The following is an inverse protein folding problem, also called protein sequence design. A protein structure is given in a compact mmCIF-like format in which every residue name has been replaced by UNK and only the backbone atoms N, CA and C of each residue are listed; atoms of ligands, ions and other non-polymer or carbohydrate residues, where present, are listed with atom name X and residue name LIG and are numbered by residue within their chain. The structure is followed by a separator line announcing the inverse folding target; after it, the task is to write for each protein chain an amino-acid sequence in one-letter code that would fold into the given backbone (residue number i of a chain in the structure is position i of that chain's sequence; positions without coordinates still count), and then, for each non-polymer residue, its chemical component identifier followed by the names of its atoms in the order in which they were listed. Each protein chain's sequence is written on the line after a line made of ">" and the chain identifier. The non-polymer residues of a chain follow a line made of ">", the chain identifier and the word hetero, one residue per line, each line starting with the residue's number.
data_IF_827550399026
#
_entry.id   IF_827550399026
#
_cell.length_a   1.000
_cell.length_b   1.000
_cell.length_c   1.000
_cell.angle_alpha   90.00
_cell.angle_beta   90.00
_cell.angle_gamma   90.00
#
_symmetry.space_group_name_H-M   'P 1'
#
loop_
_entity.id
_entity.type
_entity.pdbx_description
1 polymer ?
#
# COMPACT_ATOMS: atom_id res chain seq x y z
N UNK A 1 -24.70 10.65 -22.83
CA UNK A 1 -22.91 11.40 -22.30
C UNK A 1 -22.85 9.65 -22.01
N UNK A 2 -21.83 9.34 -22.82
CA UNK A 2 -21.46 7.68 -22.62
C UNK A 2 -20.56 7.63 -21.65
N UNK A 3 -20.53 6.52 -20.57
CA UNK A 3 -20.15 6.61 -19.31
C UNK A 3 -18.57 5.88 -19.99
N UNK A 4 -17.45 6.25 -19.95
CA UNK A 4 -16.22 6.24 -20.33
C UNK A 4 -15.91 4.71 -19.24
N UNK A 5 -15.77 3.61 -19.45
CA UNK A 5 -15.26 2.97 -18.28
C UNK A 5 -13.74 2.29 -18.31
N UNK A 6 -13.05 3.32 -17.84
CA UNK A 6 -11.54 3.15 -18.10
C UNK A 6 -11.00 2.22 -16.73
N UNK A 7 -10.53 0.74 -17.47
CA UNK A 7 -9.77 -0.04 -16.60
C UNK A 7 -8.43 0.82 -16.52
N UNK A 8 -8.18 0.88 -15.00
CA UNK A 8 -6.64 1.16 -15.14
C UNK A 8 -5.90 0.23 -14.23
N UNK A 9 -4.69 0.01 -14.34
CA UNK A 9 -3.81 -0.60 -13.57
C UNK A 9 -2.31 0.23 -13.14
N UNK A 10 -1.83 0.16 -11.46
CA UNK A 10 -1.45 0.68 -11.31
C UNK A 10 -0.38 -0.05 -10.45
N UNK A 11 0.86 0.16 -10.52
CA UNK A 11 2.31 -0.54 -9.64
C UNK A 11 2.46 0.37 -8.68
N UNK A 12 3.04 -0.08 -7.38
CA UNK A 12 3.82 0.80 -6.47
C UNK A 12 4.45 -0.34 -6.02
N UNK A 13 5.79 0.43 -5.72
CA UNK A 13 7.10 -0.27 -5.29
C UNK A 13 7.44 0.32 -4.09
N UNK A 14 7.15 -0.72 -2.76
CA UNK A 14 8.08 -0.06 -1.55
C UNK A 14 9.35 -0.53 -0.96
N UNK A 15 10.19 0.36 -1.15
CA UNK A 15 11.64 -0.20 -0.34
C UNK A 15 11.87 0.33 1.22
N UNK A 16 12.74 -0.82 1.56
CA UNK A 16 12.71 -0.62 3.13
C UNK A 16 13.37 -2.22 3.92
N UNK A 17 14.51 -2.01 4.60
CA UNK A 17 14.92 -3.79 5.38
C UNK A 17 14.31 -3.57 6.10
N UNK A 18 13.78 -2.40 6.84
CA UNK A 18 12.96 -2.92 8.45
C UNK A 18 11.71 -3.29 8.23
N UNK A 19 10.77 -2.14 7.31
CA UNK A 19 9.47 -2.27 7.53
C UNK A 19 8.87 -3.63 7.18
N UNK A 20 9.29 -4.87 6.75
CA UNK A 20 8.82 -6.21 6.32
C UNK A 20 7.60 -6.63 7.59
N UNK A 21 7.96 -6.35 8.56
CA UNK A 21 6.43 -7.24 9.11
C UNK A 21 5.10 -5.97 9.08
N UNK A 22 5.54 -4.85 9.51
CA UNK A 22 4.40 -3.68 9.47
C UNK A 22 3.47 -3.78 8.17
N UNK A 23 4.09 -3.93 7.03
CA UNK A 23 3.95 -3.31 5.75
C UNK A 23 3.07 -5.06 5.56
N UNK A 24 3.46 -5.68 5.83
CA UNK A 24 2.81 -7.32 5.54
C UNK A 24 1.49 -7.35 5.97
N UNK A 25 1.00 -6.96 7.23
CA UNK A 25 0.06 -6.88 8.17
C UNK A 25 -0.50 -5.87 6.63
N UNK A 26 -0.46 -4.82 6.79
CA UNK A 26 -1.06 -3.90 5.59
C UNK A 26 -1.70 -4.63 4.73
N UNK A 27 -0.82 -4.81 3.88
CA UNK A 27 -0.88 -5.70 3.01
C UNK A 27 -1.67 -6.99 2.94
N UNK A 28 -1.89 -7.88 4.46
CA UNK A 28 -2.91 -8.60 4.10
C UNK A 28 -4.30 -8.11 4.49
N UNK A 29 -4.08 -7.07 5.35
CA UNK A 29 -5.62 -6.20 5.75
C UNK A 29 -6.40 -5.57 3.84
N UNK A 30 -5.40 -5.39 2.90
CA UNK A 30 -5.62 -5.02 1.52
C UNK A 30 -5.61 -6.25 0.50
N UNK A 31 -5.51 -7.62 0.53
CA UNK A 31 -4.99 -8.74 -0.71
C UNK A 31 -6.13 -8.61 -1.16
N UNK A 32 -7.70 -8.30 -0.76
CA UNK A 32 -8.82 -8.03 -1.77
C UNK A 32 -8.91 -7.27 -2.85
N UNK A 33 -8.13 -6.27 -2.89
CA UNK A 33 -7.98 -5.08 -3.81
C UNK A 33 -6.71 -5.19 -4.26
N UNK A 34 -5.83 -5.33 -3.33
CA UNK A 34 -4.45 -5.29 -3.73
C UNK A 34 -3.45 -6.69 -3.76
N UNK A 35 -2.62 -6.51 -5.00
CA UNK A 35 -1.58 -7.83 -4.38
C UNK A 35 -0.68 -7.43 -4.75
N UNK A 36 0.09 -8.09 -3.52
CA UNK A 36 1.65 -7.62 -3.31
C UNK A 36 2.50 -9.29 -3.47
N UNK A 37 3.97 -8.80 -3.90
CA UNK A 37 4.75 -9.98 -3.89
C UNK A 37 6.17 -9.00 -3.37
N UNK A 38 6.42 -9.88 -2.54
CA UNK A 38 7.91 -9.63 -1.60
C UNK A 38 8.94 -9.64 -2.61
N UNK A 39 10.01 -8.24 -2.58
CA UNK A 39 11.31 -8.16 -3.25
C UNK A 39 12.43 -8.40 -2.46
N UNK A 40 13.42 -8.26 -3.00
CA UNK A 40 14.76 -8.44 -2.32
C UNK A 40 15.05 -7.06 -1.34
N UNK A 41 14.66 -6.39 -2.01
CA UNK A 41 14.46 -4.54 -1.36
C UNK A 41 12.93 -4.60 -0.82
N UNK A 42 12.07 -4.71 -0.24
CA UNK A 42 10.60 -4.85 -0.17
C UNK A 42 9.64 -5.26 -0.22
N UNK A 43 8.44 -4.48 -1.36
CA UNK A 43 7.69 -5.20 -1.76
C UNK A 43 7.13 -4.39 -3.10
N UNK A 44 6.32 -5.34 -4.10
CA UNK A 44 6.13 -5.04 -5.38
C UNK A 44 3.82 -5.23 -5.84
N UNK A 45 3.55 -3.97 -5.16
CA UNK A 45 2.33 -4.12 -5.30
C UNK A 45 1.51 -3.50 -6.55
N UNK A 46 0.08 -4.42 -6.84
CA UNK A 46 -0.31 -4.28 -8.15
C UNK A 46 -2.10 -4.06 -8.02
N UNK A 47 -2.94 -2.68 -8.14
CA UNK A 47 -3.99 -2.52 -8.49
C UNK A 47 -4.73 -2.62 -9.52
N UNK A 48 -5.98 -2.96 -9.85
CA UNK A 48 -6.56 -3.13 -10.86
C UNK A 48 -8.06 -2.64 -10.85
N UNK A 49 -8.31 -2.33 -11.30
CA UNK A 49 -9.88 -1.95 -11.46
C UNK A 49 -10.82 -0.57 -12.36
N UNK A 50 -11.96 0.13 -11.94
CA UNK A 50 -12.26 1.35 -12.43
C UNK A 50 -11.91 1.97 -11.46
N UNK A 51 -11.37 3.24 -12.51
CA UNK A 51 -10.70 4.70 -11.94
C UNK A 51 -10.91 5.01 -10.69
N UNK A 52 -12.33 4.82 -10.16
CA UNK A 52 -12.62 4.92 -8.72
C UNK A 52 -12.26 4.26 -7.59
N UNK A 53 -12.31 2.93 -8.30
CA UNK A 53 -11.87 1.57 -7.29
C UNK A 53 -10.54 2.04 -6.76
N UNK A 54 -9.72 1.90 -7.92
CA UNK A 54 -8.24 2.07 -7.82
C UNK A 54 -7.68 3.18 -7.01
N UNK A 55 -8.68 4.24 -7.14
CA UNK A 55 -8.28 5.47 -6.80
C UNK A 55 -8.19 5.32 -5.13
N UNK A 56 -9.67 4.47 -4.83
CA UNK A 56 -10.35 4.54 -3.05
C UNK A 56 -9.07 3.67 -2.70
N UNK A 57 -8.88 2.28 -3.23
CA UNK A 57 -7.61 1.32 -2.81
C UNK A 57 -6.31 1.93 -2.36
N UNK A 58 -5.97 2.89 -3.52
CA UNK A 58 -4.29 3.39 -3.59
C UNK A 58 -4.64 4.38 -2.31
N UNK A 59 -5.86 5.02 -2.22
CA UNK A 59 -5.28 6.18 -0.94
C UNK A 59 -5.69 5.55 0.64
N UNK A 60 -6.21 4.75 0.96
CA UNK A 60 -6.80 4.13 1.73
C UNK A 60 -5.04 3.13 2.22
N UNK A 61 -4.38 2.21 1.12
CA UNK A 61 -3.40 1.75 1.35
C UNK A 61 -2.07 2.87 1.56
N UNK A 62 -2.19 3.92 1.45
CA UNK A 62 -0.72 5.07 2.00
C UNK A 62 -1.51 5.47 2.87
N UNK A 63 -2.86 6.04 2.95
CA UNK A 63 -2.76 6.02 4.22
C UNK A 63 -2.62 5.75 5.48
N UNK A 64 -2.52 4.14 5.00
CA UNK A 64 -2.26 3.27 6.23
C UNK A 64 -0.81 2.89 6.38
N UNK A 65 0.04 3.12 5.13
CA UNK A 65 1.33 2.93 5.25
C UNK A 65 1.91 4.25 6.28
N UNK A 66 1.10 5.52 5.77
CA UNK A 66 1.98 6.51 5.95
C UNK A 66 1.51 6.66 7.82
N UNK A 67 0.25 6.31 8.24
CA UNK A 67 -0.15 5.74 9.37
C UNK A 67 1.19 5.16 10.46
N UNK A 68 1.42 3.91 9.63
CA UNK A 68 2.75 2.92 10.32
C UNK A 68 4.39 3.37 10.58
N UNK A 69 4.45 4.65 9.54
CA UNK A 69 5.99 5.49 9.69
C UNK A 69 5.88 6.53 10.69
N UNK A 70 4.33 7.28 10.75
CA UNK A 70 4.55 7.84 11.96
C UNK A 70 4.55 7.11 13.37
N UNK A 71 3.72 5.87 13.60
CA UNK A 71 3.81 5.05 14.46
C UNK A 71 5.21 4.68 15.61
N UNK A 72 6.22 4.34 14.08
CA UNK A 72 7.31 3.98 14.62
C UNK A 72 8.43 4.97 14.75
N UNK A 73 8.03 6.07 14.04
CA UNK A 73 9.12 7.84 14.51
C UNK A 73 8.40 7.85 16.06
N UNK A 74 7.34 7.81 16.73
CA UNK A 74 6.79 8.21 17.74
C UNK A 74 7.11 6.97 19.10
N UNK A 75 7.30 5.77 18.10
CA UNK A 75 8.41 4.54 19.37
C UNK A 75 9.70 4.85 19.77
N UNK A 76 10.71 5.22 18.35
CA UNK A 76 11.89 5.43 18.25
C UNK A 76 11.72 6.61 19.47
N UNK A 77 10.90 7.78 19.55
CA UNK A 77 11.20 8.75 20.06
C UNK A 77 11.06 8.76 21.90
N UNK A 78 10.46 7.44 21.87
CA UNK A 78 10.05 6.99 23.40
C UNK A 78 11.10 5.86 23.96
N UNK A 79 11.95 5.11 23.12
CA UNK A 79 13.09 4.36 23.71
C UNK A 79 14.71 4.94 23.94
N UNK A 80 14.64 6.23 23.34
CA UNK A 80 15.56 7.40 23.16
C UNK A 80 15.94 8.12 24.43
#
# INVERSE_FOLDING_TARGET
>A
MELVNLNIRVRLTIEGKDSTILVKSIIDDHKKFIKCRRTKSGFSCSVSGQSNDVRKTINEFLESLAFIEKTSEVIDARVG
#
